data_IF_583067928380
#
_entry.id   IF_583067928380
#
_cell.length_a   1.000
_cell.length_b   1.000
_cell.length_c   1.000
_cell.angle_alpha   90.00
_cell.angle_beta   90.00
_cell.angle_gamma   90.00
#
_symmetry.space_group_name_H-M   'P 1'
#
loop_
_entity.id
_entity.type
_entity.pdbx_description
1 polymer ?
#
# COMPACT_ATOMS: atom_id res chain seq x y z
N UNK A 1 21.79 -55.79 -31.63
CA UNK A 1 22.25 -55.08 -30.37
C UNK A 1 21.50 -53.88 -30.44
N UNK A 2 20.41 -53.51 -29.77
CA UNK A 2 19.64 -52.65 -29.38
C UNK A 2 19.84 -51.24 -28.50
N UNK A 3 19.65 -50.42 -29.04
CA UNK A 3 20.71 -49.39 -28.06
C UNK A 3 19.20 -48.54 -27.53
N UNK A 4 18.72 -48.49 -26.72
CA UNK A 4 17.41 -47.72 -26.47
C UNK A 4 18.21 -46.10 -25.72
N UNK A 5 18.05 -44.82 -26.27
CA UNK A 5 18.55 -44.00 -25.74
C UNK A 5 17.49 -43.03 -24.97
N UNK A 6 17.41 -43.23 -23.49
CA UNK A 6 16.54 -42.66 -23.13
C UNK A 6 16.61 -41.12 -22.52
N UNK A 7 15.90 -40.45 -23.27
CA UNK A 7 16.05 -39.07 -23.06
C UNK A 7 15.26 -38.59 -21.88
N UNK A 8 16.19 -38.18 -20.60
CA UNK A 8 15.38 -37.77 -19.85
C UNK A 8 14.66 -36.39 -19.64
N UNK A 9 13.33 -36.13 -20.01
CA UNK A 9 12.60 -34.58 -20.25
C UNK A 9 12.62 -34.24 -18.69
N UNK A 10 13.66 -33.32 -18.47
CA UNK A 10 13.46 -32.19 -17.19
C UNK A 10 12.54 -31.78 -17.34
N UNK A 11 11.56 -31.72 -17.32
CA UNK A 11 10.13 -30.59 -16.42
C UNK A 11 10.48 -29.85 -15.52
N UNK A 12 11.19 -29.28 -15.08
CA UNK A 12 10.91 -27.82 -14.57
C UNK A 12 9.77 -27.31 -14.73
N UNK A 13 9.08 -27.87 -13.32
CA UNK A 13 7.72 -27.72 -13.18
C UNK A 13 8.07 -26.04 -12.30
N UNK A 14 8.07 -25.12 -13.34
CA UNK A 14 8.31 -23.79 -12.33
C UNK A 14 6.58 -23.55 -11.81
N UNK A 15 6.60 -24.27 -10.54
CA UNK A 15 5.25 -24.17 -9.69
C UNK A 15 5.34 -22.35 -9.83
N UNK A 16 5.01 -21.46 -10.58
CA UNK A 16 4.09 -20.53 -10.34
C UNK A 16 2.76 -20.30 -9.54
N UNK A 17 3.40 -20.62 -8.01
CA UNK A 17 2.54 -20.13 -7.06
C UNK A 17 2.79 -18.74 -6.47
N UNK A 18 2.58 -17.73 -7.28
CA UNK A 18 1.99 -16.42 -7.36
C UNK A 18 1.41 -15.95 -7.75
N UNK A 19 0.09 -17.16 -7.65
CA UNK A 19 -1.24 -16.37 -8.05
C UNK A 19 -1.82 -15.66 -6.68
N UNK A 20 -2.41 -14.31 -7.41
CA UNK A 20 -3.29 -13.53 -6.97
C UNK A 20 -4.74 -14.47 -5.69
N UNK A 21 -4.36 -14.52 -4.59
CA UNK A 21 -5.02 -15.38 -4.37
C UNK A 21 -6.38 -14.35 -3.58
N UNK A 22 -7.35 -15.29 -3.74
CA UNK A 22 -8.76 -15.16 -3.45
C UNK A 22 -8.72 -15.12 -1.20
N UNK A 23 -9.47 -14.08 -0.46
CA UNK A 23 -8.66 -13.76 0.71
C UNK A 23 -9.27 -14.60 1.76
N UNK A 24 -9.23 -15.39 2.82
CA UNK A 24 -10.40 -15.56 3.80
C UNK A 24 -10.36 -14.67 5.08
N UNK A 25 -11.87 -14.40 4.99
CA UNK A 25 -11.54 -13.51 6.35
C UNK A 25 -12.91 -13.95 7.29
N UNK A 26 -12.88 -13.50 8.88
CA UNK A 26 -14.25 -13.71 9.97
C UNK A 26 -14.89 -12.95 9.94
N UNK A 27 -16.12 -13.74 9.74
CA UNK A 27 -17.46 -12.84 9.48
C UNK A 27 -17.43 -11.74 10.53
N UNK A 28 -16.94 -11.80 12.02
CA UNK A 28 -16.42 -10.59 12.53
C UNK A 28 -15.84 -9.09 12.09
N UNK A 29 -15.26 -9.35 11.13
CA UNK A 29 -14.45 -8.63 10.53
C UNK A 29 -15.51 -7.06 10.05
N UNK A 30 -16.15 -7.89 8.73
CA UNK A 30 -17.63 -6.54 8.46
C UNK A 30 -18.50 -6.32 9.93
N UNK A 31 -18.90 -6.94 10.60
CA UNK A 31 -19.19 -6.01 11.76
C UNK A 31 -18.92 -5.41 12.43
N UNK A 32 -17.59 -5.81 12.94
CA UNK A 32 -16.57 -4.72 13.55
C UNK A 32 -16.25 -3.27 13.50
N UNK A 33 -16.60 -3.05 11.54
CA UNK A 33 -15.96 -2.37 10.73
C UNK A 33 -17.70 -1.35 10.61
N UNK A 34 -19.10 -1.78 10.78
CA UNK A 34 -19.99 -1.38 10.61
C UNK A 34 -20.07 -0.94 11.98
N UNK A 35 -19.99 -1.57 12.87
CA UNK A 35 -20.39 -0.98 14.27
C UNK A 35 -19.15 0.51 14.82
N UNK A 36 -17.65 0.05 14.33
CA UNK A 36 -17.29 1.18 14.62
C UNK A 36 -17.62 2.37 13.79
N UNK A 37 -18.17 2.15 12.21
CA UNK A 37 -18.48 3.23 11.83
C UNK A 37 -19.79 4.00 12.00
N UNK A 38 -20.51 2.94 12.85
CA UNK A 38 -21.99 3.94 13.30
C UNK A 38 -22.30 4.42 14.55
N UNK A 39 -20.88 4.07 15.27
CA UNK A 39 -20.49 4.15 16.95
C UNK A 39 -19.48 5.41 16.78
N UNK A 40 -19.18 6.39 16.03
CA UNK A 40 -18.12 7.14 15.92
C UNK A 40 -16.21 6.18 16.14
N UNK A 41 -15.80 5.37 15.80
CA UNK A 41 -15.04 4.84 16.04
C UNK A 41 -14.81 3.66 17.16
N UNK A 42 -15.66 4.16 17.89
CA UNK A 42 -15.86 3.00 19.37
C UNK A 42 -16.83 1.81 18.94
N UNK A 43 -16.48 0.34 19.75
CA UNK A 43 -17.50 -0.46 20.13
C UNK A 43 -17.40 -1.11 20.98
N UNK A 44 -17.83 -0.88 22.19
CA UNK A 44 -17.91 -1.85 23.57
C UNK A 44 -18.61 -3.33 23.32
N UNK A 45 -19.12 -3.74 22.32
CA UNK A 45 -19.61 -5.12 22.36
C UNK A 45 -18.63 -6.09 22.58
N UNK A 46 -18.73 -7.03 23.33
CA UNK A 46 -17.98 -8.20 24.02
C UNK A 46 -17.62 -9.19 22.74
N UNK A 47 -18.43 -9.32 21.88
CA UNK A 47 -17.95 -9.77 20.64
C UNK A 47 -16.63 -9.87 19.99
N UNK A 48 -16.82 -7.98 20.05
CA UNK A 48 -15.41 -7.86 19.12
C UNK A 48 -13.92 -7.99 20.22
N UNK A 49 -13.95 -8.25 20.94
CA UNK A 49 -12.53 -9.10 22.26
C UNK A 49 -11.91 -10.42 21.72
N UNK A 50 -12.65 -10.42 20.55
CA UNK A 50 -11.86 -11.65 19.52
C UNK A 50 -10.31 -11.42 19.10
N UNK A 51 -9.61 -12.32 19.32
CA UNK A 51 -8.28 -12.53 18.63
C UNK A 51 -7.91 -12.29 17.44
N UNK A 52 -8.93 -12.41 16.38
CA UNK A 52 -9.15 -12.41 15.09
C UNK A 52 -8.72 -10.83 14.92
N UNK A 53 -9.25 -9.79 15.98
CA UNK A 53 -9.48 -8.41 15.71
C UNK A 53 -8.10 -7.49 15.91
N UNK A 54 -7.45 -8.37 16.91
CA UNK A 54 -6.45 -8.03 17.39
C UNK A 54 -5.27 -6.78 16.59
N UNK A 55 -5.19 -7.58 15.14
CA UNK A 55 -3.83 -6.67 14.49
C UNK A 55 -4.64 -5.14 13.99
N UNK A 56 -6.22 -5.87 13.65
CA UNK A 56 -6.95 -4.81 12.82
C UNK A 56 -7.48 -3.76 14.03
N UNK A 57 -7.67 -3.85 15.31
CA UNK A 57 -7.59 -2.58 16.19
C UNK A 57 -5.92 -1.92 16.40
N UNK A 58 -4.87 -2.78 16.80
CA UNK A 58 -3.60 -2.25 16.58
C UNK A 58 -3.43 -1.22 15.45
N UNK A 59 -3.45 -1.40 14.40
CA UNK A 59 -3.78 -0.91 12.99
C UNK A 59 -4.53 0.24 13.19
N UNK A 60 -5.66 0.49 12.86
CA UNK A 60 -6.49 1.08 13.15
C UNK A 60 -6.15 2.39 14.77
N UNK A 61 -5.89 1.68 15.47
CA UNK A 61 -5.57 1.98 16.41
C UNK A 61 -4.28 3.28 16.15
N UNK A 62 -3.13 3.01 15.37
CA UNK A 62 -2.03 3.74 15.44
C UNK A 62 -2.15 4.67 14.34
N UNK A 63 -3.09 4.67 13.37
CA UNK A 63 -3.64 5.35 12.39
C UNK A 63 -4.72 6.22 13.01
N UNK A 64 -5.13 6.12 13.96
CA UNK A 64 -5.53 7.58 15.04
C UNK A 64 -4.68 7.99 15.49
N UNK A 65 -4.03 8.01 15.95
CA UNK A 65 -2.63 8.54 16.81
C UNK A 65 -1.63 9.84 15.70
N UNK A 66 -2.17 11.29 16.10
CA UNK A 66 -1.23 12.21 15.91
C UNK A 66 0.18 11.90 15.17
N UNK A 67 0.78 11.82 16.41
CA UNK A 67 2.28 11.19 16.67
C UNK A 67 2.31 9.14 16.41
N UNK A 68 2.68 9.00 15.53
CA UNK A 68 2.70 7.34 15.29
C UNK A 68 3.51 6.50 14.61
N UNK A 69 3.51 5.16 15.22
CA UNK A 69 5.26 4.70 14.34
C UNK A 69 4.39 3.77 13.44
N UNK A 70 3.18 3.93 12.41
CA UNK A 70 2.50 3.62 11.67
C UNK A 70 4.01 2.58 10.47
N UNK A 71 5.23 3.74 10.22
CA UNK A 71 5.74 2.49 9.57
C UNK A 71 6.85 1.94 10.21
N UNK A 72 7.03 1.12 11.41
CA UNK A 72 7.20 0.30 12.20
C UNK A 72 7.15 -1.18 11.72
N UNK A 73 8.19 -2.41 12.14
CA UNK A 73 8.11 -2.97 11.49
C UNK A 73 6.29 -3.75 11.75
N UNK A 74 6.12 -3.67 13.31
CA UNK A 74 4.82 -4.10 12.98
C UNK A 74 3.52 -4.28 12.34
N UNK A 75 3.58 -2.61 11.91
CA UNK A 75 2.59 -2.65 10.52
C UNK A 75 3.19 -2.79 9.21
N UNK A 76 4.43 -2.49 9.19
CA UNK A 76 5.12 -2.51 7.62
C UNK A 76 5.56 -4.63 7.09
N UNK A 77 5.15 -5.35 8.46
CA UNK A 77 5.31 -6.72 8.00
C UNK A 77 3.76 -7.33 7.38
N UNK A 78 3.77 -8.47 6.64
CA UNK A 78 2.75 -8.88 6.24
C UNK A 78 1.28 -8.92 7.18
N UNK A 79 0.47 -7.78 6.73
CA UNK A 79 -0.68 -8.13 7.34
C UNK A 79 -2.05 -9.08 7.29
N UNK A 80 -2.25 -9.60 8.00
CA UNK A 80 -3.13 -11.01 7.73
C UNK A 80 -4.97 -10.62 7.02
N UNK A 81 -5.14 -11.29 6.48
CA UNK A 81 -6.42 -11.13 5.50
C UNK A 81 -7.65 -10.35 6.26
N UNK A 82 -7.64 -10.72 7.34
CA UNK A 82 -8.74 -10.10 8.35
C UNK A 82 -8.34 -8.53 8.41
N UNK A 83 -7.18 -8.04 8.26
CA UNK A 83 -6.43 -6.72 8.48
C UNK A 83 -7.04 -6.25 7.28
N UNK A 84 -5.92 -7.00 6.01
CA UNK A 84 -6.66 -6.54 4.79
C UNK A 84 -8.10 -6.05 4.13
N UNK A 85 -8.95 -6.67 4.97
CA UNK A 85 -10.67 -6.57 4.09
C UNK A 85 -10.98 -5.56 4.93
N UNK A 86 -10.59 -5.60 6.62
CA UNK A 86 -10.67 -4.55 7.40
C UNK A 86 -10.60 -3.30 6.95
N UNK A 87 -9.78 -2.73 6.41
CA UNK A 87 -9.21 -1.26 5.84
C UNK A 87 -9.51 -1.59 4.07
N UNK A 88 -9.81 -2.72 3.23
CA UNK A 88 -10.55 -1.90 2.38
C UNK A 88 -11.87 -1.27 2.88
N UNK A 89 -12.37 -2.22 3.76
CA UNK A 89 -14.18 -1.60 4.03
C UNK A 89 -13.46 -0.40 4.89
N UNK A 90 -13.17 -0.23 5.11
CA UNK A 90 -12.86 1.31 6.24
C UNK A 90 -12.20 2.66 4.87
N UNK A 91 -11.90 1.92 4.26
CA UNK A 91 -11.22 3.18 2.92
C UNK A 91 -12.75 3.07 2.41
N UNK A 92 -13.32 2.08 1.72
CA UNK A 92 -14.70 2.19 0.80
C UNK A 92 -16.05 2.84 1.97
N UNK A 93 -16.05 2.63 3.17
CA UNK A 93 -16.43 4.12 3.53
C UNK A 93 -16.33 5.38 3.75
N UNK A 94 -14.90 5.62 3.89
CA UNK A 94 -14.26 6.81 3.51
C UNK A 94 -14.78 7.41 2.17
N UNK A 95 -14.91 6.81 1.47
CA UNK A 95 -15.21 7.20 -0.28
C UNK A 95 -16.13 7.14 0.02
N UNK A 96 -17.19 6.95 0.68
CA UNK A 96 -18.41 6.80 0.55
C UNK A 96 -18.80 8.47 1.08
N UNK A 97 -18.30 8.36 2.21
CA UNK A 97 -18.52 9.30 3.15
C UNK A 97 -17.90 11.19 2.42
N UNK A 98 -17.12 11.47 1.35
CA UNK A 98 -17.25 12.05 0.41
C UNK A 98 -18.13 11.77 -0.77
N UNK A 99 -19.17 11.22 -0.83
CA UNK A 99 -20.52 11.72 -2.27
C UNK A 99 -21.25 12.36 -1.55
N UNK A 100 -21.43 13.21 -2.38
CA UNK A 100 -22.14 14.53 -2.18
C UNK A 100 -22.80 14.51 -3.93
N UNK A 101 -23.68 15.03 -3.90
CA UNK A 101 -24.42 16.04 -4.97
C UNK A 101 -23.56 16.14 -6.00
N UNK A 102 -22.60 17.12 -5.66
CA UNK A 102 -21.44 18.19 -6.13
C UNK A 102 -20.98 17.15 -6.51
N UNK A 103 -20.13 15.73 -6.50
CA UNK A 103 -19.29 14.93 -7.06
C UNK A 103 -20.19 13.88 -7.84
N UNK A 104 -21.61 14.12 -7.84
CA UNK A 104 -22.19 13.28 -9.02
C UNK A 104 -22.88 11.73 -8.30
N UNK A 105 -22.79 11.44 -7.24
CA UNK A 105 -22.42 10.44 -6.34
C UNK A 105 -23.38 10.77 -5.01
N UNK A 106 -24.48 9.83 -4.70
CA UNK A 106 -25.47 9.40 -3.47
C UNK A 106 -24.58 8.81 -2.18
N UNK A 107 -24.38 9.10 -1.06
CA UNK A 107 -23.57 8.59 -0.38
C UNK A 107 -25.08 7.80 0.10
N UNK A 108 -24.44 6.42 0.51
CA UNK A 108 -25.16 5.28 0.88
C UNK A 108 -24.91 4.92 2.43
N UNK A 109 -25.80 4.06 2.69
CA UNK A 109 -25.93 3.55 3.76
C UNK A 109 -24.62 2.65 4.26
N UNK A 110 -23.82 2.82 5.77
CA UNK A 110 -22.74 2.13 6.02
C UNK A 110 -22.84 0.39 5.67
N UNK A 111 -24.07 -0.06 6.58
CA UNK A 111 -23.78 -1.32 6.06
C UNK A 111 -23.79 -1.95 4.53
N UNK A 112 -24.88 -1.27 3.34
CA UNK A 112 -25.01 -1.49 2.20
C UNK A 112 -23.55 -1.06 1.79
N UNK A 113 -22.78 -0.40 2.45
CA UNK A 113 -21.63 -0.18 1.39
C UNK A 113 -20.77 -1.21 1.50
N UNK A 114 -20.43 -1.82 2.64
CA UNK A 114 -20.30 -3.42 3.42
C UNK A 114 -20.39 -4.09 2.42
N UNK A 115 -21.34 -4.39 2.48
CA UNK A 115 -22.36 -5.79 2.13
C UNK A 115 -21.91 -5.42 0.36
N UNK A 116 -22.48 -4.26 -0.44
CA UNK A 116 -21.58 -4.21 -2.08
C UNK A 116 -19.83 -4.43 -2.07
N UNK A 117 -19.39 -3.64 -1.19
CA UNK A 117 -17.67 -3.82 -1.30
C UNK A 117 -17.72 -5.70 -1.43
N UNK A 118 -17.71 -6.10 -0.14
CA UNK A 118 -17.80 -7.58 0.15
C UNK A 118 -18.37 -8.44 -1.61
N UNK A 119 -19.42 -7.95 -1.89
CA UNK A 119 -19.74 -8.98 -3.15
C UNK A 119 -18.75 -8.33 -4.15
N UNK A 120 -17.99 -7.62 -4.27
CA UNK A 120 -16.69 -7.62 -5.15
C UNK A 120 -15.35 -7.22 -4.71
N UNK A 121 -15.35 -8.03 -3.63
CA UNK A 121 -14.16 -8.35 -2.36
C UNK A 121 -12.71 -8.67 -3.59
N UNK A 122 -12.14 -7.87 -4.01
CA UNK A 122 -10.98 -8.04 -4.66
C UNK A 122 -9.67 -8.84 -3.61
N UNK A 123 -9.56 -9.47 -5.34
CA UNK A 123 -8.13 -10.33 -4.45
C UNK A 123 -7.04 -9.62 -3.49
N UNK A 124 -6.44 -10.43 -3.36
CA UNK A 124 -5.09 -10.14 -1.61
C UNK A 124 -4.28 -9.08 -2.28
N UNK A 125 -3.74 -8.80 -3.46
CA UNK A 125 -2.66 -8.02 -3.92
C UNK A 125 -3.33 -6.55 -3.94
N UNK A 126 -4.71 -6.62 -4.40
CA UNK A 126 -4.98 -5.48 -4.25
C UNK A 126 -5.63 -4.60 -3.12
N UNK A 127 -5.77 -5.72 -2.06
CA UNK A 127 -6.24 -5.46 -0.64
C UNK A 127 -5.17 -5.10 -0.06
N UNK A 128 -3.96 -5.76 -0.35
CA UNK A 128 -2.65 -5.35 0.03
C UNK A 128 -2.06 -3.65 -0.46
N UNK A 129 -1.93 -3.59 -1.64
CA UNK A 129 -2.06 -2.24 -1.94
C UNK A 129 -2.86 -1.24 -1.37
N UNK A 130 -4.27 -1.27 -1.04
CA UNK A 130 -4.84 -0.33 -0.08
C UNK A 130 -4.41 -0.46 1.29
N UNK A 131 -3.74 -1.13 2.18
CA UNK A 131 -3.10 -1.22 3.01
C UNK A 131 -2.08 -0.33 2.76
N UNK A 132 -1.21 -0.85 2.48
CA UNK A 132 0.17 0.30 2.48
C UNK A 132 0.05 1.44 2.07
N UNK A 133 -0.99 1.38 1.04
CA UNK A 133 -1.02 3.24 0.69
C UNK A 133 -2.28 4.00 1.71
N UNK A 134 -2.52 2.98 2.53
CA UNK A 134 -2.92 3.71 3.83
C UNK A 134 -1.95 4.09 4.66
N UNK A 135 -1.07 3.54 5.15
CA UNK A 135 0.33 3.94 5.88
C UNK A 135 0.81 5.04 5.05
N UNK A 136 1.16 5.34 3.64
CA UNK A 136 1.91 5.83 3.58
C UNK A 136 1.48 7.59 3.10
N UNK A 137 -0.15 7.52 2.96
CA UNK A 137 -0.81 8.42 3.05
C UNK A 137 -1.15 9.27 4.17
N UNK A 138 -1.13 8.03 5.56
CA UNK A 138 -1.11 8.59 6.93
C UNK A 138 -0.11 9.53 7.18
N UNK A 139 1.45 8.67 6.83
CA UNK A 139 2.46 9.39 7.19
C UNK A 139 2.82 10.57 6.39
N UNK A 140 2.21 10.53 4.86
CA UNK A 140 2.67 12.48 4.00
C UNK A 140 1.45 13.17 4.87
N UNK A 141 0.37 12.98 5.19
CA UNK A 141 -0.73 13.53 6.14
C UNK A 141 -0.13 14.31 7.23
N UNK A 142 0.37 13.57 8.26
CA UNK A 142 0.72 13.69 9.96
C UNK A 142 1.80 13.84 10.16
N UNK A 143 2.70 13.44 9.28
CA UNK A 143 4.20 13.36 9.66
C UNK A 143 4.93 14.47 9.00
N UNK A 144 4.53 16.12 9.38
CA UNK A 144 5.11 16.91 8.44
C UNK A 144 5.93 18.10 9.70
N UNK A 145 7.34 18.26 9.52
CA UNK A 145 7.78 17.45 8.59
C UNK A 145 7.72 15.78 8.55
N UNK A 146 8.16 15.27 7.71
CA UNK A 146 8.50 13.73 7.41
C UNK A 146 9.95 13.25 8.47
N UNK A 147 10.50 12.87 8.87
CA UNK A 147 11.72 12.42 9.53
C UNK A 147 11.57 11.08 9.55
N UNK A 148 11.88 10.12 8.30
CA UNK A 148 12.39 8.41 8.47
C UNK A 148 13.84 8.34 7.82
N UNK A 149 14.64 9.32 8.26
CA UNK A 149 15.66 9.36 7.44
C UNK A 149 16.85 8.07 8.67
N UNK A 150 16.53 7.72 9.89
CA UNK A 150 17.22 6.97 10.45
C UNK A 150 16.20 5.08 10.25
N UNK A 151 14.78 5.26 9.52
CA UNK A 151 14.43 4.01 9.01
C UNK A 151 14.93 3.75 7.69
N UNK A 152 14.38 2.44 7.96
CA UNK A 152 15.32 1.09 6.89
C UNK A 152 14.14 0.20 6.93
N UNK A 153 13.31 0.36 5.97
CA UNK A 153 12.06 -0.58 5.19
C UNK A 153 13.03 -2.38 4.71
N UNK A 154 13.48 -2.68 5.22
CA UNK A 154 14.23 -4.17 5.30
C UNK A 154 12.79 -4.91 4.30
N UNK A 155 13.04 -5.26 3.22
CA UNK A 155 11.68 -5.86 2.55
C UNK A 155 11.97 -7.35 2.44
N UNK A 156 13.17 -7.58 2.92
CA UNK A 156 13.89 -9.26 3.31
C UNK A 156 13.35 -9.59 4.97
N UNK A 157 13.12 -9.10 5.59
CA UNK A 157 12.40 -9.18 6.78
C UNK A 157 11.21 -9.07 7.23
N UNK A 158 10.51 -8.57 6.16
CA UNK A 158 8.86 -8.28 6.34
C UNK A 158 7.77 -9.33 6.04
N UNK A 159 8.76 -11.03 6.06
CA UNK A 159 7.61 -11.90 5.71
C UNK A 159 6.67 -11.41 4.39
N UNK A 160 7.04 -11.17 3.42
CA UNK A 160 6.35 -10.69 2.51
C UNK A 160 6.36 -11.93 1.37
N UNK A 161 5.50 -12.40 1.14
CA UNK A 161 5.01 -13.81 0.27
C UNK A 161 6.24 -13.80 -0.93
N UNK A 162 6.43 -12.64 -2.01
CA UNK A 162 7.05 -12.88 -3.43
C UNK A 162 7.84 -11.32 -3.57
N UNK A 163 7.88 -11.12 -4.92
CA UNK A 163 8.76 -9.99 -5.28
C UNK A 163 7.51 -8.69 -5.73
N UNK A 164 6.21 -9.82 -6.34
CA UNK A 164 4.86 -8.64 -6.15
C UNK A 164 4.53 -7.94 -4.76
N UNK A 165 4.46 -8.59 -3.44
CA UNK A 165 4.15 -8.39 -2.44
C UNK A 165 5.32 -7.09 -2.40
N UNK A 166 6.78 -7.60 -1.89
CA UNK A 166 7.36 -6.39 -2.15
C UNK A 166 7.82 -5.12 -2.98
N UNK A 167 7.11 -5.09 -4.02
CA UNK A 167 6.76 -4.37 -5.17
C UNK A 167 5.74 -3.40 -4.68
N UNK A 168 4.46 -3.98 -4.19
CA UNK A 168 3.31 -3.30 -3.81
C UNK A 168 4.05 -2.78 -2.66
N UNK A 169 4.62 -2.68 -1.41
CA UNK A 169 4.96 -2.02 -0.35
C UNK A 169 6.02 -0.97 -1.06
N UNK A 170 6.97 -0.84 -1.62
CA UNK A 170 7.91 -0.06 -2.19
C UNK A 170 7.13 1.15 -3.05
N UNK A 171 6.09 0.83 -4.26
CA UNK A 171 5.53 1.43 -4.97
C UNK A 171 4.74 2.19 -4.30
N UNK A 172 3.56 1.57 -3.46
CA UNK A 172 3.07 2.47 -2.94
C UNK A 172 3.68 3.83 -2.22
N UNK A 173 4.90 3.40 -1.14
CA UNK A 173 5.15 4.55 -0.49
C UNK A 173 6.18 5.21 -1.73
N UNK A 174 6.25 4.85 -2.96
CA UNK A 174 6.78 6.04 -3.81
C UNK A 174 5.81 7.02 -4.42
N UNK A 175 4.59 6.51 -4.86
CA UNK A 175 3.60 7.33 -4.79
C UNK A 175 3.24 8.22 -4.18
N UNK A 176 3.20 7.78 -2.75
CA UNK A 176 2.81 9.19 -1.50
C UNK A 176 3.81 9.49 -0.80
N UNK A 177 4.82 9.03 -0.63
CA UNK A 177 6.01 9.89 -0.16
C UNK A 177 6.41 10.24 -1.16
N UNK A 178 7.09 9.31 -2.10
CA UNK A 178 8.16 9.62 -3.29
C UNK A 178 7.72 10.91 -4.43
N UNK A 179 5.87 11.09 -4.50
CA UNK A 179 6.03 11.91 -5.10
C UNK A 179 5.67 13.51 -4.96
N UNK A 180 6.24 13.54 -3.67
CA UNK A 180 6.48 15.10 -3.05
C UNK A 180 8.00 15.43 -3.58
N UNK A 181 9.07 14.24 -3.77
CA UNK A 181 10.06 14.43 -4.57
C UNK A 181 9.80 15.30 -6.20
N UNK A 182 9.10 14.21 -6.66
CA UNK A 182 8.61 14.65 -8.55
C UNK A 182 8.14 16.16 -8.42
N UNK A 183 7.55 16.72 -7.18
CA UNK A 183 7.03 18.00 -6.92
C UNK A 183 7.38 19.15 -6.50
N UNK A 184 9.14 18.79 -5.71
CA UNK A 184 10.10 19.61 -5.75
C UNK A 184 10.81 19.86 -7.11
N UNK A 185 11.34 18.96 -6.97
CA UNK A 185 11.93 18.72 -8.92
C UNK A 185 11.83 19.52 -9.75
N UNK A 186 10.11 18.88 -10.17
CA UNK A 186 9.61 19.60 -11.12
C UNK A 186 9.24 20.80 -10.82
N UNK A 187 9.06 21.61 -9.88
CA UNK A 187 8.70 22.81 -9.54
C UNK A 187 9.48 23.91 -10.04
N UNK A 188 8.73 24.30 -11.46
CA UNK A 188 9.22 25.33 -12.72
C UNK A 188 10.23 26.88 -11.78
N UNK A 189 9.14 27.45 -11.23
CA UNK A 189 10.11 28.45 -10.40
C UNK A 189 10.10 28.75 -9.04
N UNK A 190 11.01 28.85 -8.40
CA UNK A 190 12.03 28.75 -8.11
C UNK A 190 12.74 27.47 -8.43
N UNK A 191 14.22 27.51 -8.72
CA UNK A 191 14.15 25.75 -8.48
C UNK A 191 14.66 25.47 -7.30
N UNK A 192 13.99 24.30 -7.03
CA UNK A 192 13.41 23.93 -5.49
C UNK A 192 14.69 22.74 -5.49
N UNK A 193 15.41 22.56 -6.02
CA UNK A 193 15.88 21.15 -5.94
C UNK A 193 16.84 20.82 -4.21
N UNK A 194 16.83 22.23 -3.51
CA UNK A 194 17.26 22.01 -2.21
C UNK A 194 15.92 21.75 -1.06
N UNK A 195 14.78 21.86 -1.46
CA UNK A 195 13.92 21.09 -0.80
C UNK A 195 13.58 19.33 -1.43
N UNK A 196 13.96 19.15 -2.34
CA UNK A 196 13.64 18.01 -2.81
C UNK A 196 14.77 16.95 -2.38
N UNK A 197 15.77 17.68 -2.16
CA UNK A 197 17.47 17.17 -1.36
C UNK A 197 16.66 17.06 -0.28
N UNK A 198 16.46 18.29 0.86
CA UNK A 198 16.36 18.21 2.11
C UNK A 198 14.93 16.78 2.43
N UNK A 199 14.14 16.61 1.62
CA UNK A 199 12.97 15.64 1.73
C UNK A 199 13.70 14.56 1.26
N UNK A 200 14.89 14.28 0.46
CA UNK A 200 15.52 13.18 -0.04
C UNK A 200 16.19 12.78 1.67
N UNK A 201 17.04 13.32 1.73
CA UNK A 201 17.48 13.15 3.61
C UNK A 201 16.38 12.73 4.17
N UNK A 202 14.93 12.81 4.39
CA UNK A 202 14.34 12.55 5.61
C UNK A 202 13.95 11.26 5.20
N UNK A 203 13.49 10.74 4.19
CA UNK A 203 13.03 9.33 3.59
C UNK A 203 13.81 8.19 3.89
N UNK A 204 12.58 7.31 4.39
CA UNK A 204 13.74 6.01 4.75
C UNK A 204 14.27 5.11 3.71
N UNK A 205 15.21 4.16 4.05
CA UNK A 205 15.96 3.69 3.00
C UNK A 205 15.12 2.56 2.90
N UNK A 206 15.61 1.56 1.84
CA UNK A 206 14.61 0.40 1.14
C UNK A 206 16.01 -0.52 1.09
N UNK A 207 15.85 -1.94 2.09
CA UNK A 207 17.13 -2.74 2.02
C UNK A 207 18.40 -2.42 1.84
N UNK A 208 18.99 -0.74 2.73
CA UNK A 208 20.15 -0.23 3.28
C UNK A 208 20.38 0.73 2.16
N UNK A 209 19.29 0.50 1.05
CA UNK A 209 19.43 1.92 -0.47
C UNK A 209 18.30 2.75 -0.33
N UNK A 210 19.09 4.15 -0.59
CA UNK A 210 18.11 5.35 -1.16
C UNK A 210 17.24 5.05 -2.01
N UNK A 211 16.03 4.79 -2.13
CA UNK A 211 15.04 4.97 -3.21
C UNK A 211 15.38 4.90 -4.50
N UNK A 212 16.14 6.09 -5.04
CA UNK A 212 16.73 5.65 -6.44
C UNK A 212 17.75 4.89 -6.78
N UNK A 213 18.16 4.21 -5.59
CA UNK A 213 19.30 2.82 -6.05
C UNK A 213 18.76 1.66 -5.54
N UNK A 214 17.31 1.62 -5.45
CA UNK A 214 16.49 0.88 -5.00
C UNK A 214 16.31 -0.27 -6.30
N UNK A 215 16.69 -1.46 -6.76
CA UNK A 215 16.56 -1.99 -7.54
C UNK A 215 14.68 -2.85 -7.47
N UNK A 216 14.26 -2.05 -8.41
CA UNK A 216 12.44 -2.71 -8.29
C UNK A 216 12.65 -4.02 -8.85
N UNK A 217 12.25 -5.33 -7.97
CA UNK A 217 12.25 -6.50 -8.52
C UNK A 217 11.14 -7.17 -9.71
N UNK A 218 11.24 -7.03 -10.69
CA UNK A 218 10.62 -8.23 -11.20
C UNK A 218 9.01 -8.34 -10.68
N UNK A 219 7.58 -8.05 -11.22
CA UNK A 219 6.56 -8.61 -10.41
C UNK A 219 5.56 -8.67 -11.21
N UNK A 220 4.50 -9.61 -10.98
CA UNK A 220 3.07 -9.49 -11.58
C UNK A 220 2.28 -8.48 -11.46
N UNK A 221 1.57 -8.48 -12.75
CA UNK A 221 0.72 -7.45 -13.08
C UNK A 221 -0.52 -7.52 -12.56
N UNK A 222 -1.23 -6.23 -12.16
CA UNK A 222 -2.89 -6.51 -11.50
C UNK A 222 -3.53 -5.15 -11.59
N UNK A 223 -4.96 -5.77 -11.78
CA UNK A 223 -6.01 -4.46 -11.56
C UNK A 223 -6.22 -4.01 -9.95
N UNK A 224 -5.94 -2.45 -9.99
CA UNK A 224 -6.46 -1.93 -9.08
C UNK A 224 -7.65 -1.10 -9.35
N UNK A 225 -8.23 -0.45 -8.04
CA UNK A 225 -9.40 0.55 -7.86
C UNK A 225 -8.76 1.78 -7.16
N UNK A 226 -8.11 2.96 -8.47
CA UNK A 226 -7.86 3.95 -7.76
C UNK A 226 -8.90 5.32 -7.43
N UNK A 227 -9.65 5.34 -8.38
CA UNK A 227 -10.69 6.47 -8.72
C UNK A 227 -12.67 5.38 -8.48
N UNK A 228 -13.04 5.32 -7.41
CA UNK A 228 -13.98 5.14 -7.17
C UNK A 228 -15.53 5.45 -8.88
N UNK A 229 -15.37 6.28 -9.25
CA UNK A 229 -15.70 6.76 -10.63
C UNK A 229 -15.19 6.37 -12.06
N UNK A 230 -13.87 5.63 -11.80
CA UNK A 230 -13.17 4.83 -13.04
C UNK A 230 -13.13 3.34 -13.42
N UNK A 231 -13.01 2.48 -14.26
CA UNK A 231 -12.77 1.73 -14.04
C UNK A 231 -11.21 0.96 -13.15
N UNK A 232 -11.00 -0.16 -12.75
CA UNK A 232 -9.71 -0.49 -12.78
C UNK A 232 -8.53 -0.45 -13.63
N UNK A 233 -7.65 -0.64 -12.82
CA UNK A 233 -6.06 -0.23 -14.68
C UNK A 233 -5.52 -0.89 -13.62
N UNK A 234 -4.33 -1.12 -14.63
CA UNK A 234 -2.99 -1.53 -14.25
C UNK A 234 -1.80 -1.09 -13.07
N UNK A 235 -1.65 -1.82 -11.92
CA UNK A 235 -0.84 -1.35 -10.75
C UNK A 235 0.18 -1.03 -11.57
N UNK A 236 0.82 -1.57 -12.52
CA UNK A 236 2.07 -0.98 -13.14
C UNK A 236 1.81 0.29 -13.76
N UNK A 237 0.98 0.56 -14.44
CA UNK A 237 0.61 1.74 -15.55
C UNK A 237 0.12 2.72 -14.18
N UNK A 238 -0.50 2.35 -12.93
CA UNK A 238 -0.44 3.46 -12.47
C UNK A 238 0.42 3.90 -11.54
N UNK A 239 1.65 2.90 -10.53
CA UNK A 239 2.80 3.48 -9.88
C UNK A 239 3.85 3.54 -9.96
N UNK A 240 4.33 2.60 -11.28
CA UNK A 240 5.83 2.87 -11.63
C UNK A 240 6.15 4.50 -12.34
N UNK A 241 5.11 4.83 -13.26
CA UNK A 241 5.54 6.25 -13.68
C UNK A 241 5.56 7.55 -12.59
N UNK A 242 5.49 7.10 -11.16
CA UNK A 242 5.27 7.67 -9.96
C UNK A 242 6.78 7.75 -9.47
N UNK A 243 7.17 6.40 -9.20
CA UNK A 243 8.65 6.22 -8.71
C UNK A 243 9.65 6.39 -9.48
N UNK A 244 9.52 6.24 -11.39
CA UNK A 244 10.48 6.94 -12.30
C UNK A 244 10.83 8.61 -12.13
N UNK A 245 9.49 8.73 -12.49
CA UNK A 245 9.42 10.60 -11.97
C UNK A 245 10.37 11.02 -11.22
N UNK A 246 9.93 10.59 -9.96
CA UNK A 246 10.76 11.00 -8.48
C UNK A 246 12.40 10.66 -8.53
N UNK A 247 12.42 9.31 -8.93
CA UNK A 247 14.15 8.94 -9.40
C UNK A 247 14.73 10.00 -10.79
N UNK A 248 14.29 10.17 -11.66
CA UNK A 248 14.43 11.43 -12.38
C UNK A 248 14.63 12.50 -11.53
N UNK A 249 14.20 12.89 -11.41
CA UNK A 249 13.97 14.32 -10.27
C UNK A 249 14.83 14.54 -9.74
N UNK A 250 15.21 12.96 -8.91
CA UNK A 250 16.30 13.33 -7.85
C UNK A 250 17.91 13.26 -8.26
N UNK A 251 17.82 12.97 -9.21
CA UNK A 251 19.10 12.41 -10.40
C UNK A 251 18.95 13.76 -11.17
N UNK A 252 18.80 14.35 -11.38
CA UNK A 252 18.75 15.65 -11.91
C UNK A 252 19.01 16.80 -10.95
N UNK A 253 18.29 16.55 -9.60
CA UNK A 253 18.96 17.44 -8.37
C UNK A 253 20.40 17.09 -7.97
N UNK A 254 20.43 16.08 -7.79
CA UNK A 254 22.11 15.64 -7.30
C UNK A 254 22.85 15.98 -8.62
N UNK A 255 22.65 15.99 -9.81
CA UNK A 255 23.59 16.42 -10.82
C UNK A 255 24.20 18.15 -10.65
N UNK A 256 22.90 18.89 -10.19
CA UNK A 256 22.88 20.31 -10.19
C UNK A 256 23.84 20.76 -8.88
N UNK A 257 23.64 20.21 -7.66
CA UNK A 257 24.79 20.39 -6.66
C UNK A 257 25.92 20.04 -6.91
N UNK A 258 26.31 19.14 -7.78
CA UNK A 258 27.81 18.62 -7.79
C UNK A 258 28.70 20.01 -8.66
N UNK A 259 28.03 20.82 -9.48
CA UNK A 259 28.00 22.23 -10.62
C UNK A 259 28.22 23.18 -10.37
#
# INVERSE_FOLDING_TARGET
MKISILTILFLSINSVFGQNKSVEYNEIIPEYIISIWENNGTSSDSKFDSTDLNETKAFFSELSKRENAITSNQFLKKPTDNTLVANYLNTKLKWNSFNEPHVGLKKELTKKVVENSLKKLPERNELLAFYYSSIFIDVLNKQKPMNLSDTNIDLENLNLDNDTEKAILFLTAMRHVGNQLTSYATTRFPNNCFRAIEYLENMPKFNGKPFYEFDLPEFEDFEIEVDKRKPKMSFKERYIPEFENAKLGIEKCLAEEKN
#
